data_IF_997346932753
#
_entry.id   IF_997346932753
#
_cell.length_a   1.000
_cell.length_b   1.000
_cell.length_c   1.000
_cell.angle_alpha   90.00
_cell.angle_beta   90.00
_cell.angle_gamma   90.00
#
_symmetry.space_group_name_H-M   'P 1'
#
loop_
_entity.id
_entity.type
_entity.pdbx_description
1 polymer ?
#
# COMPACT_ATOMS: atom_id res chain seq x y z
N UNK A 1 -6.10 10.95 -24.95
CA UNK A 1 -6.31 10.58 -26.12
C UNK A 1 -7.19 9.11 -25.87
N UNK A 2 -8.76 9.15 -26.06
CA UNK A 2 -9.95 7.94 -26.16
C UNK A 2 -8.97 6.73 -27.28
N UNK A 3 -9.80 5.52 -26.38
CA UNK A 3 -9.59 4.31 -27.28
C UNK A 3 -10.10 5.07 -29.12
N UNK A 4 -9.43 4.82 -30.25
CA UNK A 4 -9.89 4.75 -31.63
C UNK A 4 -10.25 2.82 -31.75
N UNK A 5 -11.93 2.79 -31.74
CA UNK A 5 -11.97 1.16 -32.03
C UNK A 5 -12.76 1.49 -33.77
N UNK A 6 -13.26 0.59 -34.45
CA UNK A 6 -13.52 -0.21 -35.35
C UNK A 6 -15.44 0.65 -35.00
N UNK A 7 -16.14 -0.07 -33.88
CA UNK A 7 -17.27 0.17 -33.71
C UNK A 7 -17.21 1.48 -32.92
N UNK A 8 -18.69 2.43 -33.09
CA UNK A 8 -18.95 3.49 -32.24
C UNK A 8 -19.20 2.86 -30.89
N UNK A 9 -18.83 4.21 -30.25
CA UNK A 9 -19.03 3.42 -28.25
C UNK A 9 -18.13 2.42 -27.59
N UNK A 10 -16.61 2.33 -28.09
CA UNK A 10 -16.37 1.63 -27.16
C UNK A 10 -15.73 1.65 -25.83
N UNK A 11 -16.64 1.01 -24.99
CA UNK A 11 -16.83 1.08 -23.78
C UNK A 11 -16.50 -0.92 -23.15
N UNK A 12 -15.95 -0.85 -22.19
CA UNK A 12 -15.96 -2.02 -21.33
C UNK A 12 -16.30 -1.98 -19.94
N UNK A 13 -16.61 -2.85 -19.05
CA UNK A 13 -16.57 -3.39 -17.61
C UNK A 13 -15.31 -2.83 -16.84
N UNK A 14 -15.23 -2.08 -15.69
CA UNK A 14 -13.77 -2.06 -15.18
C UNK A 14 -13.82 -3.32 -14.06
N UNK A 15 -12.82 -4.03 -14.50
CA UNK A 15 -13.04 -5.63 -14.21
C UNK A 15 -12.94 -5.88 -12.56
N UNK A 16 -11.84 -4.86 -12.63
CA UNK A 16 -11.37 -4.47 -10.91
C UNK A 16 -12.26 -3.70 -10.05
N UNK A 17 -13.52 -3.44 -10.43
CA UNK A 17 -14.46 -2.91 -9.17
C UNK A 17 -14.06 -3.44 -8.01
N UNK A 18 -14.81 -2.48 -7.04
CA UNK A 18 -14.17 -2.75 -5.53
C UNK A 18 -15.88 -3.83 -4.91
N UNK A 19 -16.58 -3.78 -5.76
CA UNK A 19 -17.82 -4.47 -5.57
C UNK A 19 -17.30 -6.11 -5.88
N UNK A 20 -16.22 -6.44 -6.72
CA UNK A 20 -15.74 -7.95 -7.36
C UNK A 20 -15.23 -8.34 -6.33
N UNK A 21 -14.65 -7.77 -4.98
CA UNK A 21 -13.65 -8.21 -3.93
C UNK A 21 -14.60 -8.67 -2.64
N UNK A 22 -15.76 -8.85 -2.57
CA UNK A 22 -16.54 -9.54 -1.66
C UNK A 22 -16.34 -9.47 -0.32
N UNK A 23 -16.82 -7.44 -0.29
CA UNK A 23 -16.38 -6.45 0.96
C UNK A 23 -14.82 -6.12 0.84
N UNK A 24 -13.95 -6.84 0.68
CA UNK A 24 -12.73 -6.19 0.73
C UNK A 24 -12.86 -4.88 -0.68
N UNK A 25 -11.42 -4.32 -0.13
CA UNK A 25 -10.44 -3.40 -1.13
C UNK A 25 -9.41 -4.29 -1.13
N UNK A 26 -8.56 -3.59 -2.62
CA UNK A 26 -7.27 -3.65 -2.76
C UNK A 26 -6.62 -2.14 -2.30
N UNK A 27 -5.51 -2.64 -1.14
CA UNK A 27 -4.65 -1.52 -0.71
C UNK A 27 -3.03 -1.70 -1.84
N UNK A 28 -2.84 -1.08 -2.38
CA UNK A 28 -1.02 -1.19 -2.48
C UNK A 28 -0.31 -0.65 -1.17
N UNK A 29 1.03 -1.74 -1.14
CA UNK A 29 1.52 -1.30 0.08
C UNK A 29 3.57 -1.35 -0.81
N UNK A 30 4.32 -0.70 -0.36
CA UNK A 30 5.48 -0.56 -0.87
C UNK A 30 6.23 -0.04 0.30
N UNK A 31 7.04 0.06 0.47
CA UNK A 31 8.06 0.08 1.19
C UNK A 31 9.93 0.45 0.37
N UNK A 32 9.86 2.31 0.39
CA UNK A 32 10.62 2.73 -0.28
C UNK A 32 11.94 2.21 0.05
N UNK A 33 13.48 2.28 -0.84
CA UNK A 33 14.35 1.77 -0.74
C UNK A 33 14.43 0.42 -0.33
N UNK A 34 13.65 -0.68 0.19
CA UNK A 34 13.83 -1.84 0.01
C UNK A 34 13.35 -2.94 -1.40
N UNK A 35 14.01 -3.22 -2.23
CA UNK A 35 13.53 -3.73 -3.39
C UNK A 35 13.98 -4.96 -3.45
N UNK A 36 14.73 -5.80 -2.54
CA UNK A 36 14.07 -7.25 -1.89
C UNK A 36 12.62 -7.74 -2.24
N UNK A 37 11.82 -6.79 -1.93
CA UNK A 37 10.43 -6.87 -2.42
C UNK A 37 10.55 -6.41 -3.67
N UNK A 38 10.51 -6.80 -4.37
CA UNK A 38 10.37 -6.50 -6.21
C UNK A 38 9.42 -5.62 -6.87
N UNK A 39 8.34 -5.51 -6.09
CA UNK A 39 7.32 -4.81 -5.94
C UNK A 39 6.31 -4.39 -5.18
N UNK A 40 5.41 -2.58 -5.07
CA UNK A 40 4.50 -2.86 -4.03
C UNK A 40 4.09 -4.15 -3.62
N UNK A 41 3.21 -4.98 -2.37
CA UNK A 41 2.30 -6.00 -2.43
C UNK A 41 1.07 -5.43 -2.64
N UNK A 42 0.12 -6.20 -2.98
CA UNK A 42 -1.30 -6.18 -3.10
C UNK A 42 -2.04 -6.79 -2.14
N UNK A 43 -2.70 -5.81 -1.22
CA UNK A 43 -2.94 -6.48 0.14
C UNK A 43 -5.02 -6.63 0.04
N UNK A 44 -5.50 -7.35 0.07
CA UNK A 44 -7.08 -7.54 -0.02
C UNK A 44 -7.37 -7.43 1.46
N UNK A 45 -7.92 -5.98 1.73
CA UNK A 45 -7.71 -5.49 3.12
C UNK A 45 -9.61 -5.36 3.44
N UNK A 46 -10.01 -5.48 4.97
CA UNK A 46 -11.17 -4.85 4.73
C UNK A 46 -11.26 -3.55 4.98
N UNK A 47 -12.25 -2.93 4.56
CA UNK A 47 -12.21 -1.36 4.74
C UNK A 47 -12.54 -0.55 5.99
N UNK A 48 -13.31 -1.31 6.81
CA UNK A 48 -13.03 -0.79 8.08
C UNK A 48 -11.75 -1.32 9.17
N UNK A 49 -10.92 -2.03 8.81
CA UNK A 49 -10.20 -2.33 9.09
C UNK A 49 -8.89 -1.22 9.85
N UNK A 50 -9.07 -0.55 11.27
CA UNK A 50 -8.26 -0.03 11.87
C UNK A 50 -6.50 0.23 10.93
N UNK A 51 -6.14 1.39 11.17
CA UNK A 51 -5.00 0.83 10.72
C UNK A 51 -3.68 0.75 11.21
N UNK A 52 -3.86 0.66 13.16
CA UNK A 52 -2.84 0.13 13.62
C UNK A 52 -2.96 -1.02 13.16
N UNK A 53 -3.96 -1.85 13.17
CA UNK A 53 -4.21 -3.32 12.82
C UNK A 53 -3.53 -4.01 11.46
N UNK A 54 -3.56 -2.82 10.28
CA UNK A 54 -2.90 -3.22 9.33
C UNK A 54 -1.19 -3.09 9.20
N UNK A 55 -0.43 -2.06 10.24
CA UNK A 55 0.58 -2.24 10.98
C UNK A 55 0.78 -3.38 11.39
N UNK A 56 0.24 -4.01 12.44
CA UNK A 56 0.75 -5.02 13.11
C UNK A 56 0.65 -6.02 13.19
N UNK A 57 -0.54 -6.60 12.45
CA UNK A 57 -0.93 -7.60 12.40
C UNK A 57 -0.61 -8.31 10.45
N UNK A 58 -0.13 -6.93 9.84
CA UNK A 58 -0.04 -7.16 7.85
C UNK A 58 1.16 -7.18 8.00
N UNK A 59 1.60 -5.39 7.90
CA UNK A 59 2.79 -5.24 8.10
C UNK A 59 4.14 -5.26 8.47
N UNK A 60 4.13 -5.18 9.60
CA UNK A 60 5.38 -6.26 10.54
C UNK A 60 5.24 -7.27 10.32
N UNK A 61 4.70 -8.08 10.17
CA UNK A 61 4.88 -9.44 9.50
C UNK A 61 5.69 -9.73 8.24
N UNK A 62 4.98 -8.55 7.51
CA UNK A 62 5.85 -8.85 5.58
C UNK A 62 6.79 -8.98 6.00
N UNK A 63 7.75 -7.39 6.58
CA UNK A 63 8.31 -7.01 6.49
C UNK A 63 9.75 -7.62 6.52
N UNK A 64 9.19 -8.82 7.88
CA UNK A 64 9.92 -9.52 8.71
C UNK A 64 10.60 -10.74 7.38
N UNK A 65 10.52 -10.61 6.27
CA UNK A 65 11.74 -11.86 5.44
C UNK A 65 12.77 -10.32 4.96
N UNK A 66 12.54 -9.14 5.27
CA UNK A 66 13.90 -8.07 5.22
C UNK A 66 14.83 -8.07 6.40
N UNK A 67 16.01 -8.20 6.33
CA UNK A 67 16.78 -7.69 7.74
C UNK A 67 16.57 -6.65 8.49
N UNK A 68 16.22 -5.61 7.88
CA UNK A 68 16.16 -4.19 8.13
C UNK A 68 14.71 -4.27 9.00
N UNK A 69 13.80 -5.12 8.06
CA UNK A 69 12.58 -4.92 8.87
C UNK A 69 12.45 -5.35 10.59
N UNK A 70 13.17 -6.09 11.03
CA UNK A 70 13.17 -5.51 12.47
C UNK A 70 13.98 -4.80 13.27
N UNK A 71 14.32 -3.81 12.47
CA UNK A 71 15.13 -2.48 13.20
C UNK A 71 14.52 -1.44 12.85
N UNK A 72 13.34 -1.20 12.50
CA UNK A 72 12.14 -0.21 11.79
C UNK A 72 12.07 0.27 13.34
N UNK A 73 12.23 1.73 13.19
CA UNK A 73 11.66 2.63 13.77
C UNK A 73 10.54 3.46 13.84
N UNK A 74 9.78 3.03 14.57
CA UNK A 74 7.78 3.15 13.95
C UNK A 74 7.79 5.02 14.14
N UNK A 75 8.35 5.16 15.31
CA UNK A 75 8.22 6.73 15.54
C UNK A 75 8.46 7.62 14.93
N UNK A 76 9.81 7.29 13.94
CA UNK A 76 10.15 8.03 12.91
C UNK A 76 9.77 7.45 11.52
N UNK A 77 9.11 6.61 11.38
CA UNK A 77 8.66 6.48 9.67
C UNK A 77 8.04 7.86 9.40
N UNK A 78 7.84 8.05 7.45
CA UNK A 78 7.26 8.55 7.44
C UNK A 78 5.85 7.88 5.92
N UNK A 79 4.87 8.07 6.30
CA UNK A 79 3.52 7.23 5.69
C UNK A 79 3.72 8.33 4.23
N UNK A 80 2.84 7.90 2.71
CA UNK A 80 2.89 8.38 1.68
C UNK A 80 1.51 7.76 1.43
N UNK A 81 0.55 8.47 0.75
CA UNK A 81 -0.70 7.99 -0.01
C UNK A 81 -0.37 8.58 -1.17
N UNK A 82 0.36 7.45 -2.12
CA UNK A 82 0.27 7.98 -3.41
C UNK A 82 1.92 8.29 -3.20
N UNK A 83 1.74 9.95 -3.92
CA UNK A 83 3.19 10.56 -3.45
C UNK A 83 2.84 11.88 -2.39
N UNK A 84 1.89 11.88 -1.97
CA UNK A 84 1.36 12.70 -0.55
C UNK A 84 1.94 12.29 0.12
N UNK A 85 2.43 12.94 1.25
CA UNK A 85 2.82 12.86 2.63
C UNK A 85 1.78 12.71 3.47
N UNK A 86 1.04 11.77 4.24
CA UNK A 86 0.07 11.92 5.09
C UNK A 86 0.47 11.36 6.26
N UNK A 87 -0.43 11.63 7.64
CA UNK A 87 0.00 10.90 8.84
C UNK A 87 -1.45 10.55 9.10
N UNK A 88 -1.37 8.90 8.92
CA UNK A 88 -2.81 8.16 9.48
C UNK A 88 -3.04 8.48 11.05
N UNK A 89 -4.53 8.60 11.13
CA UNK A 89 -4.77 8.22 12.39
C UNK A 89 -4.97 6.69 12.47
N UNK A 90 -4.11 6.16 13.55
CA UNK A 90 -4.44 4.63 14.02
C UNK A 90 -5.20 4.16 14.31
N UNK A 91 -6.28 4.79 14.91
CA UNK A 91 -7.80 4.08 15.56
C UNK A 91 -8.61 4.33 14.05
N UNK A 92 -8.72 5.48 13.61
CA UNK A 92 -9.46 5.33 12.37
C UNK A 92 -9.22 3.85 11.48
N UNK A 93 -10.40 3.87 10.49
CA UNK A 93 -10.68 2.74 9.55
C UNK A 93 -9.53 3.63 8.32
N UNK A 94 -9.25 2.16 7.54
CA UNK A 94 -8.17 2.48 6.02
C UNK A 94 -9.43 3.58 5.47
N UNK A 95 -10.37 3.37 5.13
CA UNK A 95 -11.31 3.96 4.46
C UNK A 95 -11.79 5.40 4.98
N UNK A 96 -11.55 5.80 6.74
CA UNK A 96 -11.42 7.16 6.80
C UNK A 96 -10.16 7.59 6.94
N UNK A 97 -9.40 7.12 7.04
CA UNK A 97 -7.56 7.25 6.65
C UNK A 97 -8.27 7.68 5.29
N UNK A 98 -8.91 7.19 4.24
CA UNK A 98 -8.63 8.05 3.15
C UNK A 98 -7.84 7.08 2.52
N UNK A 99 -8.07 5.60 2.52
CA UNK A 99 -7.02 4.52 1.51
C UNK A 99 -8.14 3.42 1.61
N UNK A 100 -8.74 4.08 -0.33
CA UNK A 100 -9.97 3.57 -0.50
C UNK A 100 -9.04 2.34 -1.71
N UNK A 101 -10.07 2.06 -2.35
CA UNK A 101 -9.81 0.79 -3.33
C UNK A 101 -9.12 0.83 -4.47
N UNK A 102 -7.80 0.60 -4.46
CA UNK A 102 -6.19 0.46 -5.18
C UNK A 102 -5.63 1.88 -5.08
N UNK A 103 -5.61 1.94 -3.78
CA UNK A 103 -4.57 2.88 -3.19
C UNK A 103 -3.60 2.87 -2.88
N UNK A 104 -2.84 3.44 -2.94
CA UNK A 104 -1.36 3.10 -3.08
C UNK A 104 -0.43 3.67 -1.43
N UNK A 105 -0.28 2.78 -0.38
CA UNK A 105 0.62 2.83 1.02
C UNK A 105 1.76 2.90 0.47
N UNK A 106 2.95 3.65 0.91
CA UNK A 106 3.82 4.09 0.93
C UNK A 106 4.74 4.09 2.51
N UNK A 107 5.84 3.31 2.79
CA UNK A 107 6.42 3.63 3.95
C UNK A 107 7.56 3.88 3.80
N UNK A 108 8.45 5.13 4.29
CA UNK A 108 9.87 5.38 4.10
C UNK A 108 10.23 5.13 5.76
N UNK A 109 11.34 5.02 5.88
CA UNK A 109 12.41 4.29 6.96
C UNK A 109 13.72 5.37 6.47
N UNK A 110 13.75 6.88 6.77
CA UNK A 110 15.00 7.33 6.23
C UNK A 110 16.26 7.42 6.96
N UNK A 111 16.49 6.31 8.05
CA UNK A 111 17.43 5.88 8.29
C UNK A 111 17.90 4.08 7.96
N UNK A 112 16.85 3.78 7.37
CA UNK A 112 17.15 2.22 6.77
C UNK A 112 17.62 2.56 4.54
N UNK A 113 18.30 2.03 4.32
CA UNK A 113 19.01 2.27 2.74
C UNK A 113 19.04 0.38 2.07
N UNK A 114 18.19 -0.12 2.80
CA UNK A 114 18.52 -1.73 2.05
C UNK A 114 20.09 -2.31 2.37
N UNK A 115 19.88 -3.22 1.94
CA UNK A 115 21.26 -4.37 2.36
C UNK A 115 22.25 -3.36 1.90
N UNK A 116 23.14 -3.30 2.45
CA UNK A 116 24.54 -2.64 2.06
C UNK A 116 24.11 -1.15 1.49
N UNK A 117 23.30 -0.57 1.93
CA UNK A 117 22.98 0.54 0.86
C UNK A 117 22.74 0.83 -0.48
N UNK A 118 21.88 -0.68 -0.99
CA UNK A 118 21.97 -0.99 -2.52
C UNK A 118 20.41 -0.58 -2.56
N UNK A 119 19.72 -0.46 -1.46
CA UNK A 119 18.00 -0.21 -1.86
C UNK A 119 17.44 -1.68 -1.76
N UNK A 120 18.45 -2.88 -1.86
CA UNK A 120 17.69 -4.31 -2.07
C UNK A 120 17.42 -4.25 -0.30
#
# INVERSE_FOLDING_TARGET
MPVIALAPGYTGEVRDRVENFGGNQLVYFGWDQHRLFCSPFTLPLPPDMPFSALVDNVIVPLLGAHPEGAVIDWTSVQWLRGNTPFTPDAQASLIDNGLGHKSLLRLRTPELRGIAGSCN
#
